data_IF_570913231488
#
_entry.id   IF_570913231488
#
_cell.length_a   1.000
_cell.length_b   1.000
_cell.length_c   1.000
_cell.angle_alpha   90.00
_cell.angle_beta   90.00
_cell.angle_gamma   90.00
#
_symmetry.space_group_name_H-M   'P 1'
#
loop_
_entity.id
_entity.type
_entity.pdbx_description
1 polymer ?
#
# COMPACT_ATOMS: atom_id res chain seq x y z
N UNK A 1 -4.00 21.74 -7.80
CA UNK A 1 -4.05 23.12 -7.71
C UNK A 1 -5.12 22.96 -8.96
N UNK A 2 -5.57 21.73 -9.84
CA UNK A 2 -7.03 22.04 -10.35
C UNK A 2 -8.39 22.30 -10.25
N UNK A 3 -8.67 21.85 -8.62
CA UNK A 3 -9.88 22.45 -8.15
C UNK A 3 -9.78 23.53 -7.72
N UNK A 4 -8.80 24.62 -7.76
CA UNK A 4 -8.62 25.84 -7.68
C UNK A 4 -9.15 26.72 -9.14
N UNK A 5 -9.28 25.83 -9.86
CA UNK A 5 -9.56 26.73 -11.11
C UNK A 5 -10.63 26.12 -11.85
N UNK A 6 -11.71 25.48 -10.74
CA UNK A 6 -12.91 24.97 -10.92
C UNK A 6 -12.90 23.67 -11.57
N UNK A 7 -12.12 22.88 -11.52
CA UNK A 7 -11.74 21.87 -12.15
C UNK A 7 -11.92 20.49 -11.43
N UNK A 8 -13.28 19.50 -11.20
CA UNK A 8 -12.78 18.73 -10.35
C UNK A 8 -13.24 17.21 -10.87
N UNK A 9 -12.61 16.30 -10.88
CA UNK A 9 -12.14 15.03 -11.53
C UNK A 9 -12.82 13.94 -10.72
N UNK A 10 -13.96 13.09 -11.35
CA UNK A 10 -14.57 12.39 -11.06
C UNK A 10 -13.35 11.48 -10.49
N UNK A 11 -13.72 10.69 -9.44
CA UNK A 11 -12.62 9.21 -8.93
C UNK A 11 -12.80 8.48 -10.20
N UNK A 12 -11.40 8.16 -10.46
CA UNK A 12 -11.23 7.08 -11.75
C UNK A 12 -10.30 6.27 -11.68
N UNK A 13 -10.21 5.83 -12.84
CA UNK A 13 -8.77 4.92 -13.26
C UNK A 13 -7.44 5.68 -13.39
N UNK A 14 -6.75 5.24 -12.73
CA UNK A 14 -5.32 6.19 -13.73
C UNK A 14 -4.89 6.66 -14.80
N UNK A 15 -5.44 6.45 -15.81
CA UNK A 15 -5.22 6.43 -17.76
C UNK A 15 -6.76 7.41 -17.60
N UNK A 16 -8.00 7.65 -16.44
CA UNK A 16 -8.85 8.78 -16.56
C UNK A 16 -8.58 10.28 -16.14
N UNK A 17 -7.97 10.01 -15.16
CA UNK A 17 -6.91 11.29 -14.45
C UNK A 17 -6.41 11.82 -15.48
N UNK A 18 -5.19 11.27 -16.20
CA UNK A 18 -4.83 12.16 -17.35
C UNK A 18 -5.29 12.80 -18.67
N UNK A 19 -6.60 11.24 -18.97
CA UNK A 19 -7.27 12.24 -19.71
C UNK A 19 -8.49 13.55 -19.41
N UNK A 20 -8.52 13.46 -17.91
CA UNK A 20 -9.63 14.69 -17.81
C UNK A 20 -8.65 15.60 -17.50
N UNK A 21 -7.19 15.66 -17.10
CA UNK A 21 -6.33 17.02 -17.11
C UNK A 21 -5.78 17.59 -18.12
N UNK A 22 -5.88 16.60 -19.38
CA UNK A 22 -5.66 17.15 -20.66
C UNK A 22 -6.73 17.83 -21.19
N UNK A 23 -8.02 17.21 -21.01
CA UNK A 23 -9.33 17.71 -21.65
C UNK A 23 -9.87 19.28 -20.59
N UNK A 24 -9.20 19.41 -19.42
CA UNK A 24 -9.54 20.72 -19.00
C UNK A 24 -8.24 21.61 -18.61
N UNK A 25 -7.18 21.53 -19.63
CA UNK A 25 -6.34 22.31 -19.36
C UNK A 25 -6.13 23.00 -21.01
N UNK A 26 -6.51 24.12 -22.04
CA UNK A 26 -6.66 24.65 -22.64
C UNK A 26 -5.14 24.81 -23.15
N UNK A 27 -4.75 24.57 -24.53
CA UNK A 27 -3.27 25.23 -24.79
C UNK A 27 -2.66 26.72 -24.62
N UNK A 28 -3.88 27.60 -24.63
CA UNK A 28 -3.38 29.06 -24.46
C UNK A 28 -3.06 29.36 -22.88
N UNK A 29 -3.56 28.42 -21.68
CA UNK A 29 -3.52 28.63 -20.69
C UNK A 29 -1.86 28.76 -20.35
N UNK A 30 -1.45 29.87 -18.77
CA UNK A 30 -0.46 30.36 -18.79
C UNK A 30 0.17 29.21 -18.11
N UNK A 31 -0.57 28.25 -17.50
CA UNK A 31 -0.24 27.12 -16.90
C UNK A 31 -0.15 25.82 -17.51
N UNK A 32 -0.40 25.88 -18.93
CA UNK A 32 -0.21 24.38 -19.63
C UNK A 32 1.55 23.85 -19.75
N UNK A 33 2.33 24.33 -19.63
CA UNK A 33 3.68 24.08 -19.56
C UNK A 33 4.13 23.15 -18.23
N UNK A 34 3.79 24.22 -16.98
CA UNK A 34 3.44 22.94 -15.73
C UNK A 34 2.83 21.62 -15.91
N UNK A 35 1.87 22.05 -16.22
CA UNK A 35 0.94 20.40 -15.98
C UNK A 35 1.56 19.70 -17.08
N UNK A 36 1.94 20.04 -18.04
CA UNK A 36 3.03 19.24 -18.77
C UNK A 36 3.71 18.48 -18.02
N UNK A 37 4.66 19.17 -17.24
CA UNK A 37 5.94 18.67 -16.56
C UNK A 37 5.28 18.53 -15.48
N UNK A 38 4.18 18.35 -14.90
CA UNK A 38 3.67 17.49 -13.74
C UNK A 38 2.78 15.92 -14.41
N UNK A 39 2.65 16.24 -15.27
CA UNK A 39 1.95 14.92 -16.02
C UNK A 39 3.06 13.95 -17.06
N UNK A 40 4.07 14.41 -16.66
CA UNK A 40 5.69 14.04 -17.43
C UNK A 40 5.84 12.80 -16.06
N UNK A 41 6.29 14.00 -15.35
CA UNK A 41 6.34 13.50 -13.88
C UNK A 41 5.84 12.27 -13.28
N UNK A 42 4.60 12.22 -13.35
CA UNK A 42 3.47 11.37 -13.14
C UNK A 42 3.27 9.93 -13.59
N UNK A 43 3.25 10.59 -15.16
CA UNK A 43 3.70 9.04 -15.45
C UNK A 43 4.50 8.22 -15.67
N UNK A 44 5.94 9.03 -15.64
CA UNK A 44 7.45 8.53 -14.75
C UNK A 44 7.27 7.76 -13.45
N UNK A 45 6.50 8.33 -12.44
CA UNK A 45 6.63 7.40 -10.97
C UNK A 45 5.45 6.25 -11.28
N UNK A 46 4.16 6.73 -12.12
CA UNK A 46 3.29 5.22 -12.04
C UNK A 46 4.05 4.31 -12.99
N UNK A 47 4.86 4.50 -14.42
CA UNK A 47 5.86 3.15 -14.49
C UNK A 47 6.05 2.61 -13.39
N UNK A 48 7.30 3.58 -12.88
CA UNK A 48 8.04 2.55 -11.43
C UNK A 48 7.72 1.77 -10.72
N UNK A 49 6.13 2.56 -10.74
CA UNK A 49 5.22 1.89 -9.48
C UNK A 49 5.05 0.27 -10.07
N UNK A 50 4.41 0.37 -11.39
CA UNK A 50 4.22 -0.87 -12.15
C UNK A 50 5.35 -1.96 -12.05
N UNK A 51 6.45 -1.03 -12.65
CA UNK A 51 7.69 -2.10 -12.48
C UNK A 51 8.39 -2.83 -11.27
N UNK A 52 7.95 -1.70 -10.30
CA UNK A 52 8.26 -2.38 -9.15
C UNK A 52 7.46 -3.31 -8.58
N UNK A 53 6.06 -3.30 -8.87
CA UNK A 53 5.08 -4.26 -8.74
C UNK A 53 5.26 -5.75 -9.13
N UNK A 54 5.58 -5.52 -10.55
CA UNK A 54 6.14 -7.09 -11.38
C UNK A 54 7.27 -7.68 -10.91
N UNK A 55 8.17 -6.77 -10.28
CA UNK A 55 9.23 -7.09 -9.80
C UNK A 55 9.39 -8.28 -8.31
N UNK A 56 8.03 -7.48 -7.65
CA UNK A 56 7.59 -8.28 -6.42
C UNK A 56 6.73 -9.35 -6.84
N UNK A 57 5.88 -9.50 -7.63
CA UNK A 57 5.13 -10.38 -7.98
C UNK A 57 6.14 -11.74 -8.61
N UNK A 58 7.06 -11.58 -9.25
CA UNK A 58 8.18 -12.50 -9.45
C UNK A 58 9.12 -13.00 -8.10
N UNK A 59 9.25 -11.82 -7.47
CA UNK A 59 10.17 -12.25 -6.05
C UNK A 59 8.90 -13.03 -5.13
N UNK A 60 7.46 -13.09 -5.26
CA UNK A 60 6.52 -13.79 -4.33
C UNK A 60 6.68 -15.22 -5.53
N UNK A 61 6.56 -15.40 -6.48
CA UNK A 61 6.12 -16.00 -7.38
C UNK A 61 7.83 -16.92 -7.05
N UNK A 62 8.55 -16.85 -6.67
CA UNK A 62 10.03 -17.91 -6.58
C UNK A 62 10.24 -18.05 -5.36
N UNK A 63 9.74 -17.58 -4.27
CA UNK A 63 9.61 -17.87 -2.95
C UNK A 63 8.64 -19.21 -2.27
N UNK A 64 9.32 -19.83 -2.53
CA UNK A 64 8.01 -20.87 -1.42
C UNK A 64 6.91 -20.46 -0.05
N UNK A 65 7.97 -19.61 0.46
CA UNK A 65 7.06 -19.17 1.81
C UNK A 65 6.24 -17.82 1.41
N UNK A 66 6.52 -17.24 0.00
CA UNK A 66 5.93 -16.20 -0.45
C UNK A 66 4.25 -17.01 -1.06
N UNK A 67 4.49 -17.94 -1.90
CA UNK A 67 3.72 -18.56 -2.25
C UNK A 67 2.90 -19.33 -0.97
N UNK A 68 3.25 -19.86 -0.09
CA UNK A 68 2.19 -20.07 0.91
C UNK A 68 1.57 -19.30 1.81
N UNK A 69 2.17 -17.96 1.88
CA UNK A 69 1.69 -16.79 2.49
C UNK A 69 0.43 -16.03 1.69
N UNK A 70 0.30 -16.02 0.43
CA UNK A 70 -0.39 -16.13 -0.72
C UNK A 70 -1.59 -16.66 -0.45
N UNK A 71 -1.64 -17.78 -0.08
CA UNK A 71 -3.05 -19.15 -0.17
C UNK A 71 -4.06 -18.39 1.05
N UNK A 72 -3.56 -17.63 2.13
CA UNK A 72 -4.35 -16.97 2.82
C UNK A 72 -5.04 -15.74 1.61
N UNK A 73 -6.70 -16.13 2.27
CA UNK A 73 -7.67 -14.68 1.72
C UNK A 73 -7.10 -13.32 2.08
N UNK A 74 -6.77 -12.36 0.93
CA UNK A 74 -6.63 -10.85 1.19
C UNK A 74 -4.79 -10.78 1.43
N UNK A 75 -4.04 -11.91 1.47
CA UNK A 75 -2.39 -12.29 1.32
C UNK A 75 -2.00 -11.77 -0.49
N UNK A 76 -1.71 -10.58 -0.65
CA UNK A 76 -0.82 -9.95 -1.90
C UNK A 76 0.60 -10.29 -2.01
N UNK A 77 0.86 -10.55 -3.07
CA UNK A 77 1.88 -10.32 -3.10
C UNK A 77 3.45 -9.63 -2.72
N UNK A 78 2.76 -8.11 -2.53
CA UNK A 78 3.05 -7.14 -1.86
C UNK A 78 3.12 -7.22 -0.57
N UNK A 79 2.28 -7.64 0.10
CA UNK A 79 2.10 -7.59 1.35
C UNK A 79 2.65 -9.46 1.65
N UNK A 80 2.96 -10.24 1.11
CA UNK A 80 3.59 -11.85 1.34
C UNK A 80 5.12 -11.31 1.28
N UNK A 81 5.80 -10.76 0.24
CA UNK A 81 7.08 -10.43 0.44
C UNK A 81 7.86 -9.50 1.36
N UNK A 82 6.89 -8.06 1.76
CA UNK A 82 7.24 -7.32 3.06
C UNK A 82 7.15 -8.35 4.21
N UNK A 83 6.16 -9.27 4.09
CA UNK A 83 6.64 -10.16 5.41
C UNK A 83 7.56 -10.93 5.89
N UNK A 84 7.90 -11.69 4.16
CA UNK A 84 8.93 -12.29 4.54
C UNK A 84 10.30 -11.26 4.58
N UNK A 85 10.40 -10.62 4.34
CA UNK A 85 11.37 -9.07 4.63
C UNK A 85 11.62 -8.93 5.83
N UNK A 86 9.99 -8.87 6.62
CA UNK A 86 10.46 -8.36 7.62
C UNK A 86 10.59 -9.28 9.00
N UNK A 87 9.94 -10.89 8.47
CA UNK A 87 10.70 -11.64 9.36
C UNK A 87 12.17 -12.24 9.20
N UNK A 88 13.20 -12.28 7.90
CA UNK A 88 13.95 -12.54 7.09
C UNK A 88 14.14 -13.61 8.15
N UNK A 89 15.01 -14.19 9.12
CA UNK A 89 15.26 -15.07 10.05
C UNK A 89 14.14 -15.55 10.77
N UNK A 90 13.19 -16.62 10.88
CA UNK A 90 12.33 -16.67 12.05
C UNK A 90 12.74 -17.30 13.18
N UNK A 91 13.67 -17.82 12.74
CA UNK A 91 14.32 -18.51 14.54
C UNK A 91 14.72 -17.48 15.51
N UNK A 92 14.98 -15.63 14.93
CA UNK A 92 14.97 -15.18 16.02
C UNK A 92 13.83 -15.05 16.81
N UNK A 93 12.23 -15.34 16.72
CA UNK A 93 11.08 -14.96 17.38
C UNK A 93 11.08 -16.62 18.45
N UNK A 94 10.85 -16.27 19.69
CA UNK A 94 11.37 -17.58 20.47
C UNK A 94 9.82 -18.19 20.56
N UNK A 95 8.46 -17.34 20.09
CA UNK A 95 7.39 -17.77 20.18
C UNK A 95 6.29 -16.71 18.31
N UNK A 96 5.16 -17.66 18.02
CA UNK A 96 4.86 -16.91 16.80
C UNK A 96 3.95 -15.75 17.20
N UNK A 97 3.72 -15.55 17.80
CA UNK A 97 2.81 -14.34 18.87
C UNK A 97 3.90 -13.32 19.22
N UNK A 98 5.44 -13.42 18.95
CA UNK A 98 5.89 -11.89 19.52
C UNK A 98 6.44 -11.14 17.57
N UNK A 99 5.96 -11.73 16.60
CA UNK A 99 5.65 -11.28 15.19
C UNK A 99 4.96 -9.99 15.36
N UNK A 100 3.89 -10.37 15.75
CA UNK A 100 2.79 -9.42 15.79
C UNK A 100 3.12 -8.07 16.02
N UNK A 101 3.89 -7.96 17.99
CA UNK A 101 4.25 -6.61 18.21
C UNK A 101 5.42 -6.02 17.55
N UNK A 102 5.87 -7.03 16.50
CA UNK A 102 7.38 -6.89 15.75
C UNK A 102 7.02 -6.12 14.50
N UNK A 103 6.00 -5.82 14.28
CA UNK A 103 5.67 -6.13 12.93
C UNK A 103 4.44 -4.55 13.15
N UNK A 104 4.45 -4.18 14.41
CA UNK A 104 3.45 -3.12 15.08
C UNK A 104 1.84 -3.13 15.09
N UNK A 105 1.33 -4.91 14.89
CA UNK A 105 0.08 -5.08 15.08
C UNK A 105 -0.29 -5.38 15.99
N UNK A 106 -0.06 -4.96 17.02
CA UNK A 106 -0.49 -5.14 18.29
C UNK A 106 -0.69 -4.04 18.77
N UNK A 107 -2.10 -3.45 19.38
CA UNK A 107 -1.83 -2.09 20.18
C UNK A 107 -0.94 -1.81 20.87
N UNK A 108 -0.50 -0.79 21.37
CA UNK A 108 0.22 -0.83 22.48
C UNK A 108 -0.77 -0.29 23.32
N UNK A 109 -0.74 -1.48 24.64
CA UNK A 109 -1.05 -1.22 26.51
C UNK A 109 -0.81 -0.52 26.20
N UNK A 110 -0.84 1.42 26.20
CA UNK A 110 -0.48 2.44 27.46
C UNK A 110 -1.20 1.48 28.49
N UNK A 111 -0.55 1.36 29.59
CA UNK A 111 -0.90 1.02 30.96
C UNK A 111 -0.31 2.38 31.62
N UNK A 112 -1.21 3.25 31.41
CA UNK A 112 -1.30 4.52 32.40
C UNK A 112 -2.35 3.56 33.58
N UNK A 113 -2.21 3.94 34.90
CA UNK A 113 -2.68 3.00 35.95
C UNK A 113 -4.72 2.93 36.03
N UNK A 114 -5.23 2.04 36.16
CA UNK A 114 -6.49 1.93 36.37
C UNK A 114 -7.62 1.76 34.53
N UNK A 115 -8.19 0.87 34.82
CA UNK A 115 -9.41 0.19 34.07
C UNK A 115 -8.74 -0.19 32.75
N UNK A 116 -8.63 -2.00 32.74
CA UNK A 116 -9.05 -2.82 31.68
C UNK A 116 -10.57 -2.68 31.06
N UNK A 117 -10.40 -2.22 29.93
CA UNK A 117 -11.80 -2.52 28.77
C UNK A 117 -11.30 -3.47 27.88
N UNK A 118 -11.13 -5.01 27.99
CA UNK A 118 -11.13 -5.69 26.52
C UNK A 118 -12.93 -6.01 25.95
N UNK A 119 -12.80 -5.05 24.78
CA UNK A 119 -14.33 -5.48 23.99
C UNK A 119 -13.56 -6.41 22.87
N UNK A 120 -14.57 -7.36 22.86
CA UNK A 120 -14.72 -8.34 21.71
C UNK A 120 -13.56 -9.13 20.43
N UNK A 121 -13.30 -10.35 21.28
CA UNK A 121 -13.45 -11.20 20.32
C UNK A 121 -13.49 -12.62 21.35
N UNK A 122 -14.28 -12.99 21.68
CA UNK A 122 -14.57 -14.58 22.03
C UNK A 122 -14.37 -15.50 20.78
N UNK A 123 -13.42 -16.28 20.72
CA UNK A 123 -13.37 -17.81 19.72
C UNK A 123 -12.78 -18.86 20.86
N UNK A 124 -14.04 -19.60 20.95
CA UNK A 124 -13.72 -20.61 21.88
C UNK A 124 -12.38 -21.89 21.88
N UNK A 125 -11.12 -22.05 22.06
CA UNK A 125 -10.36 -23.07 21.75
C UNK A 125 -11.21 -24.50 22.38
N UNK A 126 -11.47 -25.41 22.21
CA UNK A 126 -11.03 -26.59 22.84
C UNK A 126 -9.34 -27.06 23.02
#
# INVERSE_FOLDING_TARGET
MLKKFGVVLAPGTRSTFERLVEQHTPSTSLIHGVIGILLKSWRHIDRQVRETDHALQRIARASDVCRRLMTVPGVSATTAVAFAAAVDNPDRFGRVTDIGPYLGLTPRKYQSGEVDHFLFFDIPSE
#
